data_IF_324758325988
#
_entry.id   IF_324758325988
#
_cell.length_a   1.000
_cell.length_b   1.000
_cell.length_c   1.000
_cell.angle_alpha   90.00
_cell.angle_beta   90.00
_cell.angle_gamma   90.00
#
_symmetry.space_group_name_H-M   'P 1'
#
loop_
_entity.id
_entity.type
_entity.pdbx_description
1 polymer ?
#
# COMPACT_ATOMS: atom_id res chain seq x y z
N UNK A 1 -0.10 2.87 20.95
CA UNK A 1 -0.28 1.40 20.25
C UNK A 1 -1.18 1.56 19.24
N UNK A 2 -0.52 1.60 17.93
CA UNK A 2 -0.73 1.36 16.58
C UNK A 2 -1.95 0.66 15.96
N UNK A 3 -2.90 0.53 15.98
CA UNK A 3 -3.68 -0.75 15.27
C UNK A 3 -4.13 -0.03 14.11
N UNK A 4 -3.21 -1.20 13.04
CA UNK A 4 -3.73 -0.95 11.45
C UNK A 4 -4.97 -1.66 11.30
N UNK A 5 -5.85 -1.39 9.84
CA UNK A 5 -6.91 -1.65 9.75
C UNK A 5 -6.23 -1.88 8.48
N UNK A 6 -6.29 -3.65 8.69
CA UNK A 6 -5.77 -4.22 6.74
C UNK A 6 -6.66 -4.05 6.21
N UNK A 7 -6.33 -4.35 4.63
CA UNK A 7 -6.99 -4.27 3.72
C UNK A 7 -7.00 -5.81 2.72
N UNK A 8 -8.06 -6.45 2.66
CA UNK A 8 -8.01 -7.61 2.23
C UNK A 8 -7.81 -7.71 0.77
N UNK A 9 -7.21 -8.36 -0.12
CA UNK A 9 -7.00 -8.34 -1.73
C UNK A 9 -8.13 -8.39 -1.99
N UNK A 10 -9.45 -9.50 -2.12
CA UNK A 10 -10.41 -9.09 -2.41
C UNK A 10 -11.10 -7.66 -2.41
N UNK A 11 -10.96 -7.22 -1.18
CA UNK A 11 -11.42 -5.98 -0.86
C UNK A 11 -10.99 -4.95 -1.61
N UNK A 12 -9.82 -4.80 -1.68
CA UNK A 12 -8.81 -4.05 -2.72
C UNK A 12 -9.45 -4.24 -4.46
N UNK A 13 -9.33 -4.98 -4.84
CA UNK A 13 -9.76 -5.58 -6.10
C UNK A 13 -10.80 -4.56 -6.49
N UNK A 14 -12.19 -5.26 -5.73
CA UNK A 14 -13.64 -4.99 -5.65
C UNK A 14 -13.13 -2.88 -5.58
N UNK A 15 -12.39 -2.63 -4.85
CA UNK A 15 -12.36 -0.98 -5.07
C UNK A 15 -12.10 -0.70 -6.73
N UNK A 16 -10.88 -1.14 -6.83
CA UNK A 16 -10.79 -0.96 -8.05
C UNK A 16 -11.45 -0.97 -9.37
N UNK A 17 -12.25 -2.11 -8.91
CA UNK A 17 -13.03 -2.33 -10.14
C UNK A 17 -14.40 -1.78 -9.99
N UNK A 18 -15.08 -0.78 -8.67
CA UNK A 18 -16.20 0.25 -8.56
C UNK A 18 -14.80 1.74 -8.67
N UNK A 19 -13.94 1.52 -9.29
CA UNK A 19 -13.11 2.94 -9.50
C UNK A 19 -13.50 3.90 -8.48
N UNK A 20 -13.41 3.82 -7.18
CA UNK A 20 -13.00 4.30 -6.31
C UNK A 20 -12.16 4.96 -6.28
N UNK A 21 -11.36 5.87 -5.43
CA UNK A 21 -10.36 6.58 -5.11
C UNK A 21 -9.30 5.83 -4.35
N UNK A 22 -8.57 5.43 -4.82
CA UNK A 22 -7.70 4.25 -3.71
C UNK A 22 -6.05 4.91 -4.11
N UNK A 23 -4.97 5.27 -3.90
CA UNK A 23 -3.61 5.52 -4.26
C UNK A 23 -2.86 4.00 -3.67
N UNK A 24 -2.08 3.27 -4.28
CA UNK A 24 -1.33 1.49 -4.20
C UNK A 24 0.01 2.31 -4.15
N UNK A 25 0.55 2.26 -2.71
CA UNK A 25 1.63 2.52 -2.04
C UNK A 25 2.73 1.59 -2.27
N UNK A 26 3.36 1.44 -3.01
CA UNK A 26 4.29 0.01 -2.91
C UNK A 26 5.54 0.50 -2.58
N UNK A 27 5.81 -0.42 -1.07
CA UNK A 27 7.18 0.28 0.01
C UNK A 27 8.61 -0.93 -0.28
N UNK A 28 7.93 -1.68 -1.28
CA UNK A 28 9.36 -2.78 -2.10
C UNK A 28 10.31 -1.91 -2.17
N UNK A 29 11.66 -2.62 -2.48
CA UNK A 29 12.56 -1.58 -3.62
C UNK A 29 11.96 -1.64 -4.79
N UNK A 30 12.89 -1.19 -5.82
CA UNK A 30 12.24 -0.77 -7.20
C UNK A 30 12.61 -2.62 -8.15
N UNK A 31 13.79 -3.26 -7.74
CA UNK A 31 14.13 -4.39 -8.40
C UNK A 31 12.87 -5.28 -8.10
N UNK A 32 12.27 -5.35 -7.17
CA UNK A 32 11.38 -6.14 -6.71
C UNK A 32 9.91 -5.94 -6.91
N UNK A 33 9.79 -4.13 -7.16
CA UNK A 33 8.68 -3.70 -7.88
C UNK A 33 8.36 -4.06 -9.27
N UNK A 34 9.74 -4.03 -10.04
CA UNK A 34 9.71 -4.06 -11.66
C UNK A 34 9.39 -5.83 -11.81
N UNK A 35 9.96 -6.28 -10.52
CA UNK A 35 9.27 -7.68 -11.31
C UNK A 35 8.33 -8.59 -10.99
N UNK A 36 7.30 -7.61 -10.46
CA UNK A 36 5.86 -7.58 -10.27
C UNK A 36 5.06 -7.21 -9.38
N UNK A 37 4.19 -6.27 -9.57
CA UNK A 37 3.39 -5.26 -8.89
C UNK A 37 2.07 -5.23 -9.59
N UNK A 38 1.28 -4.41 -8.51
CA UNK A 38 -0.39 -4.12 -8.35
C UNK A 38 -0.47 -3.30 -9.69
N UNK A 39 -1.15 -3.06 -10.47
CA UNK A 39 -1.67 -2.88 -11.47
C UNK A 39 -1.57 -1.06 -10.99
N UNK A 40 -1.35 -0.26 -11.79
CA UNK A 40 -1.48 1.42 -10.74
C UNK A 40 -0.74 1.42 -9.88
N UNK A 41 -0.38 0.82 -9.24
CA UNK A 41 0.61 0.96 -8.20
C UNK A 41 1.81 1.81 -8.67
N UNK A 42 2.49 3.01 -7.16
CA UNK A 42 3.30 3.49 -7.42
C UNK A 42 4.22 3.03 -6.47
N UNK A 43 5.65 2.90 -7.02
CA UNK A 43 6.59 2.53 -6.05
C UNK A 43 7.38 3.51 -5.32
N UNK A 44 7.09 4.04 -3.81
CA UNK A 44 8.15 4.59 -2.97
C UNK A 44 8.51 3.58 -2.43
N UNK A 45 10.03 3.35 -2.57
CA UNK A 45 10.45 2.49 -1.53
C UNK A 45 10.63 2.88 0.21
N UNK A 46 10.48 1.91 1.24
CA UNK A 46 10.19 2.19 2.55
C UNK A 46 10.96 3.82 2.97
N UNK A 47 12.41 3.40 2.74
CA UNK A 47 13.13 4.40 2.71
C UNK A 47 12.95 5.80 2.55
N UNK A 48 12.51 6.24 1.37
CA UNK A 48 12.13 7.36 0.71
C UNK A 48 10.94 7.71 0.64
N UNK A 49 10.20 6.85 1.83
CA UNK A 49 8.54 7.46 1.75
C UNK A 49 8.28 8.71 2.37
N UNK A 50 9.22 9.12 3.52
CA UNK A 50 9.20 10.34 4.07
C UNK A 50 9.16 11.56 3.62
N UNK A 51 10.02 11.47 2.59
CA UNK A 51 10.87 12.57 1.69
C UNK A 51 10.02 12.70 0.43
N UNK A 52 8.97 11.77 -0.06
CA UNK A 52 8.08 11.76 -1.01
C UNK A 52 6.36 11.39 -0.80
N UNK A 53 6.23 11.51 0.96
CA UNK A 53 5.01 11.77 1.27
C UNK A 53 3.63 12.85 0.80
N UNK A 54 4.67 13.99 0.25
CA UNK A 54 4.23 15.41 -0.03
C UNK A 54 3.48 15.09 -1.66
N UNK A 55 3.62 14.21 -2.01
CA UNK A 55 3.50 13.70 -3.83
C UNK A 55 2.11 12.82 -3.10
N UNK A 56 1.27 12.67 -2.03
CA UNK A 56 0.28 12.17 -2.09
C UNK A 56 -1.03 12.93 -2.01
N UNK A 57 -1.93 12.52 -2.38
CA UNK A 57 -3.07 13.17 -2.06
C UNK A 57 -3.42 12.93 -0.67
N UNK A 58 -3.34 13.94 -0.31
CA UNK A 58 -4.41 14.03 1.20
C UNK A 58 -6.14 13.32 1.31
N UNK A 59 -6.88 12.70 1.90
CA UNK A 59 -7.85 12.62 1.88
C UNK A 59 -8.12 11.40 0.81
N UNK A 60 -7.31 10.77 -0.15
CA UNK A 60 -7.93 9.20 -0.16
C UNK A 60 -7.36 7.97 0.49
N UNK A 61 -8.05 7.04 0.63
CA UNK A 61 -7.36 5.97 0.80
C UNK A 61 -6.23 5.74 0.38
N UNK A 62 -5.52 5.33 1.21
CA UNK A 62 -4.03 4.83 0.73
C UNK A 62 -3.73 3.41 1.30
N UNK A 63 -3.66 2.18 0.19
CA UNK A 63 -3.02 1.12 0.41
C UNK A 63 -1.67 1.06 0.32
N UNK A 64 -0.62 0.39 1.63
CA UNK A 64 0.84 0.31 1.53
C UNK A 64 0.52 -1.21 1.12
N UNK A 65 1.72 -1.47 0.52
CA UNK A 65 1.64 -2.47 -0.13
C UNK A 65 3.49 -3.39 0.51
N UNK A 66 3.90 -4.69 0.72
CA UNK A 66 5.38 -5.19 0.96
C UNK A 66 4.90 -6.76 0.61
N UNK A 67 5.73 -7.46 0.07
CA UNK A 67 6.25 -8.99 -0.14
C UNK A 67 4.38 -9.65 0.69
N UNK A 68 4.86 -9.61 2.08
CA UNK A 68 3.79 -10.34 2.82
C UNK A 68 2.89 -9.80 3.88
N UNK A 69 2.46 -8.95 4.22
CA UNK A 69 1.91 -7.86 4.30
C UNK A 69 2.63 -7.54 5.68
N UNK A 70 3.75 -7.29 6.08
CA UNK A 70 4.12 -7.37 7.47
C UNK A 70 5.14 -5.79 7.80
N UNK A 71 6.17 -6.12 8.44
CA UNK A 71 6.95 -4.80 9.06
C UNK A 71 6.57 -3.55 7.87
N UNK A 72 7.66 -3.96 7.02
CA UNK A 72 7.41 -2.77 6.00
C UNK A 72 6.21 -1.87 5.62
N UNK A 73 5.29 -2.63 5.30
CA UNK A 73 4.04 -2.04 4.75
C UNK A 73 3.22 -1.09 6.27
N UNK A 74 3.30 -2.04 7.57
CA UNK A 74 2.85 -1.58 8.80
C UNK A 74 3.36 -0.21 8.83
N UNK A 75 4.62 -0.12 8.73
CA UNK A 75 5.57 1.09 9.21
C UNK A 75 5.39 1.98 8.44
N UNK A 76 4.78 1.74 7.11
CA UNK A 76 4.74 2.84 6.05
C UNK A 76 3.64 3.44 6.62
N UNK A 77 2.76 2.64 6.78
CA UNK A 77 1.26 3.20 7.00
C UNK A 77 1.32 4.03 8.28
N UNK A 78 1.87 3.58 9.15
CA UNK A 78 2.12 4.26 10.44
C UNK A 78 2.75 6.11 10.36
N UNK A 79 3.84 6.13 9.47
CA UNK A 79 4.65 7.07 8.96
C UNK A 79 3.69 7.86 7.82
N UNK A 80 2.89 7.47 7.41
CA UNK A 80 2.04 8.13 6.75
C UNK A 80 0.37 8.52 7.36
N UNK A 81 0.31 8.07 8.27
CA UNK A 81 -0.83 8.29 9.13
C UNK A 81 -0.12 9.46 10.47
N UNK A 82 1.09 9.28 10.78
CA UNK A 82 1.66 10.63 11.59
C UNK A 82 2.07 11.81 10.44
N UNK A 83 1.95 11.78 9.29
CA UNK A 83 1.99 12.76 8.46
C UNK A 83 0.92 13.50 7.86
N UNK A 84 -0.78 13.03 8.76
CA UNK A 84 -1.64 13.24 8.21
C UNK A 84 -3.01 12.69 7.69
N UNK A 85 -2.23 11.66 6.72
CA UNK A 85 -3.34 11.30 5.85
C UNK A 85 -4.33 10.08 6.73
N UNK A 86 -5.59 10.21 6.76
CA UNK A 86 -6.16 9.72 7.72
C UNK A 86 -6.21 7.89 7.48
N UNK A 87 -6.80 7.98 5.95
CA UNK A 87 -7.32 6.21 6.13
C UNK A 87 -5.64 5.34 5.20
N UNK A 88 -5.24 5.20 5.79
CA UNK A 88 -4.09 4.12 5.21
C UNK A 88 -4.27 2.60 5.46
N UNK A 89 -4.08 1.89 5.17
CA UNK A 89 -4.44 0.62 4.84
C UNK A 89 -3.36 -0.41 4.29
N UNK A 90 -2.48 -1.37 5.24
CA UNK A 90 -2.06 -1.97 4.93
C UNK A 90 -2.42 -2.97 4.21
N UNK A 91 -1.95 -4.11 2.72
CA UNK A 91 -2.67 -5.12 2.06
C UNK A 91 -2.53 -6.39 2.71
N UNK A 92 -3.08 -6.64 3.57
CA UNK A 92 -3.39 -8.07 4.27
C UNK A 92 -2.29 -9.47 3.04
N UNK A 93 -1.13 -10.03 3.97
CA UNK A 93 -0.73 -11.10 2.95
C UNK A 93 0.01 -10.31 2.02
N UNK A 94 -0.09 -9.15 1.98
CA UNK A 94 1.03 -7.88 0.85
C UNK A 94 0.74 -8.61 -0.95
N UNK A 95 2.28 -8.74 -1.61
CA UNK A 95 1.89 -9.05 -3.08
C UNK A 95 1.67 -10.34 -2.80
N UNK A 96 2.42 -11.15 -2.24
CA UNK A 96 2.13 -12.71 -2.33
C UNK A 96 0.59 -13.36 -2.27
N UNK A 97 -0.15 -12.49 -1.45
CA UNK A 97 -1.89 -12.76 -1.09
C UNK A 97 -2.10 -11.94 -2.76
N UNK A 98 -1.78 -11.28 -3.07
CA UNK A 98 -2.10 -10.49 -4.66
C UNK A 98 -2.44 -11.39 -5.37
N UNK A 99 -1.04 -11.54 -5.65
CA UNK A 99 -1.00 -12.69 -6.85
C UNK A 99 -1.39 -14.20 -6.88
N UNK A 100 -1.34 -14.44 -5.66
CA UNK A 100 -2.18 -15.72 -5.55
C UNK A 100 -3.67 -15.44 -5.78
N UNK A 101 -4.42 -14.64 -5.36
CA UNK A 101 -5.81 -14.70 -5.49
C UNK A 101 -5.98 -14.05 -7.08
N UNK A 102 -5.23 -13.75 -7.85
CA UNK A 102 -5.33 -12.95 -9.32
C UNK A 102 -4.91 -14.56 -10.07
N UNK A 103 -4.76 -15.95 -9.55
CA UNK A 103 -4.28 -17.22 -10.50
C UNK A 103 -6.02 -17.61 -10.63
#
# INVERSE_FOLDING_TARGET
MNRHIFIQPGELKEMMTQNKTVTIVDVRSPGEFAAGHIEGAVNIPADLLQAHAGQLAPGETIVTVCNFGGQRSCDAADLLQSSGFGDVRPLHGGIKSWQKEDE
#
